data_IF_843010317215
#
_entry.id   IF_843010317215
#
_cell.length_a   1.000
_cell.length_b   1.000
_cell.length_c   1.000
_cell.angle_alpha   90.00
_cell.angle_beta   90.00
_cell.angle_gamma   90.00
#
_symmetry.space_group_name_H-M   'P 1'
#
loop_
_entity.id
_entity.type
_entity.pdbx_description
1 polymer ?
#
# COMPACT_ATOMS: atom_id res chain seq x y z
N UNK A 1 -25.29 -29.29 -60.37
CA UNK A 1 -24.73 -27.91 -59.73
C UNK A 1 -24.38 -28.74 -58.51
N UNK A 2 -22.96 -28.52 -57.74
CA UNK A 2 -22.37 -28.45 -56.31
C UNK A 2 -22.78 -27.03 -55.82
N UNK A 3 -23.36 -26.90 -54.41
CA UNK A 3 -22.65 -25.62 -54.15
C UNK A 3 -21.95 -25.82 -53.17
N UNK A 4 -20.20 -25.47 -53.27
CA UNK A 4 -19.25 -25.66 -52.71
C UNK A 4 -19.21 -25.06 -51.11
N UNK A 5 -18.75 -25.45 -49.85
CA UNK A 5 -19.03 -25.14 -48.66
C UNK A 5 -18.01 -23.87 -48.24
N UNK A 6 -18.71 -22.81 -47.83
CA UNK A 6 -17.33 -21.58 -47.45
C UNK A 6 -16.90 -22.05 -45.93
N UNK A 7 -16.00 -22.18 -45.93
CA UNK A 7 -14.91 -21.86 -44.44
C UNK A 7 -14.90 -20.83 -43.97
N UNK A 8 -15.54 -21.05 -42.55
CA UNK A 8 -15.98 -19.83 -41.76
C UNK A 8 -14.40 -20.13 -40.73
N UNK A 9 -13.02 -19.14 -40.95
CA UNK A 9 -11.87 -19.19 -40.50
C UNK A 9 -11.97 -17.95 -40.40
N UNK A 10 -12.49 -17.58 -38.71
CA UNK A 10 -12.42 -15.95 -38.64
C UNK A 10 -13.13 -15.55 -37.11
N UNK A 11 -11.43 -15.25 -36.43
CA UNK A 11 -11.66 -14.56 -35.54
C UNK A 11 -12.07 -14.59 -34.21
N UNK A 12 -11.29 -15.69 -33.36
CA UNK A 12 -11.82 -16.21 -32.22
C UNK A 12 -10.79 -14.43 -31.19
N UNK A 13 -11.17 -14.42 -30.12
CA UNK A 13 -10.52 -13.96 -28.98
C UNK A 13 -10.44 -12.48 -29.09
N UNK A 14 -11.60 -11.73 -28.91
CA UNK A 14 -11.42 -9.99 -28.48
C UNK A 14 -12.40 -9.65 -27.90
N UNK A 15 -13.60 -10.22 -26.98
CA UNK A 15 -14.41 -9.07 -26.63
C UNK A 15 -14.63 -9.63 -25.21
N UNK A 16 -13.74 -10.22 -24.52
CA UNK A 16 -13.99 -10.89 -22.76
C UNK A 16 -12.93 -10.59 -21.91
N UNK A 17 -12.24 -9.27 -21.91
CA UNK A 17 -11.88 -8.79 -21.15
C UNK A 17 -12.11 -7.32 -21.13
N UNK A 18 -13.19 -6.65 -21.17
CA UNK A 18 -13.57 -5.14 -20.40
C UNK A 18 -14.02 -5.51 -19.30
N UNK A 19 -13.64 -6.30 -18.47
CA UNK A 19 -14.02 -6.20 -16.94
C UNK A 19 -13.42 -5.04 -16.62
N UNK A 20 -14.24 -3.79 -16.46
CA UNK A 20 -14.08 -2.58 -15.62
C UNK A 20 -13.05 -2.90 -14.53
N UNK A 21 -11.69 -2.92 -14.52
CA UNK A 21 -11.07 -2.49 -13.60
C UNK A 21 -11.56 -1.05 -13.34
N UNK A 22 -12.89 -0.89 -12.51
CA UNK A 22 -12.51 -0.06 -11.38
C UNK A 22 -11.91 -0.01 -10.73
N UNK A 23 -10.37 -0.25 -10.75
CA UNK A 23 -9.45 0.29 -9.84
C UNK A 23 -9.85 1.26 -8.73
N UNK A 24 -10.49 0.84 -7.50
CA UNK A 24 -10.74 1.49 -6.50
C UNK A 24 -9.80 2.17 -6.36
N UNK A 25 -8.86 3.50 -6.58
CA UNK A 25 -7.53 4.17 -6.03
C UNK A 25 -7.72 3.97 -4.92
N UNK A 26 -6.58 3.01 -4.48
CA UNK A 26 -6.54 2.80 -3.29
C UNK A 26 -5.20 4.04 -3.00
N UNK A 27 -5.56 4.77 -1.75
CA UNK A 27 -4.74 5.52 -1.27
C UNK A 27 -3.56 4.61 -0.65
N UNK A 28 -2.07 5.03 -1.64
CA UNK A 28 -1.17 3.87 -1.02
C UNK A 28 -0.53 3.99 0.23
N UNK A 29 -0.31 3.52 0.99
CA UNK A 29 0.25 3.52 2.22
C UNK A 29 1.49 3.96 1.97
N UNK A 30 1.73 4.64 3.27
CA UNK A 30 3.15 5.36 3.41
C UNK A 30 4.47 3.81 3.37
N UNK A 31 4.10 2.80 4.17
CA UNK A 31 4.62 2.26 4.47
C UNK A 31 4.68 1.68 2.80
N UNK A 32 3.94 1.15 1.89
CA UNK A 32 3.98 0.67 0.73
C UNK A 32 4.72 1.60 -0.13
N UNK A 33 4.57 2.69 -0.13
CA UNK A 33 5.18 4.29 -0.85
C UNK A 33 6.53 3.78 -0.59
N UNK A 34 7.04 4.30 0.44
CA UNK A 34 8.26 3.45 1.23
C UNK A 34 8.72 2.34 0.56
N UNK A 35 8.20 1.31 0.63
CA UNK A 35 8.70 -0.20 -0.02
C UNK A 35 8.64 0.08 -1.56
N UNK A 36 8.31 0.70 -2.36
CA UNK A 36 8.02 0.67 -3.44
C UNK A 36 9.40 1.72 -3.88
N UNK A 37 9.53 2.76 -3.33
CA UNK A 37 11.17 3.79 -3.65
C UNK A 37 12.10 2.40 -3.02
N UNK A 38 11.70 2.06 -2.02
CA UNK A 38 13.49 0.93 -1.65
C UNK A 38 13.67 -0.07 -2.70
N UNK A 39 12.66 -0.82 -3.33
CA UNK A 39 13.04 -1.51 -3.89
C UNK A 39 13.48 -0.76 -5.98
N UNK A 40 12.82 0.31 -5.79
CA UNK A 40 13.41 1.29 -7.30
C UNK A 40 14.53 2.03 -7.15
N UNK A 41 15.19 1.41 -5.55
CA UNK A 41 16.43 2.25 -5.46
C UNK A 41 17.71 1.04 -5.37
N UNK A 42 17.20 -0.10 -5.03
CA UNK A 42 17.78 -1.47 -4.92
C UNK A 42 17.88 -1.91 -6.85
N UNK A 43 16.73 -1.65 -7.36
CA UNK A 43 17.08 -2.02 -8.96
C UNK A 43 17.58 -1.04 -9.99
N UNK A 44 17.57 0.39 -9.45
CA UNK A 44 18.36 1.34 -9.91
C UNK A 44 19.82 1.65 -10.55
N UNK A 45 20.38 0.52 -8.89
CA UNK A 45 21.79 -0.13 -8.81
C UNK A 45 22.52 -0.56 -9.88
N UNK A 46 21.88 -1.06 -10.56
CA UNK A 46 22.50 -1.74 -12.33
C UNK A 46 23.28 -0.61 -13.16
N UNK A 47 24.49 0.11 -12.40
CA UNK A 47 25.86 0.51 -13.40
C UNK A 47 25.58 1.71 -13.67
N UNK A 48 24.74 2.94 -13.96
CA UNK A 48 24.82 3.86 -14.73
C UNK A 48 24.20 5.10 -14.05
N UNK A 49 23.57 5.21 -12.78
CA UNK A 49 22.63 5.85 -12.15
C UNK A 49 22.52 5.99 -10.83
N UNK A 50 23.60 6.39 -10.08
CA UNK A 50 24.07 5.99 -8.85
C UNK A 50 22.78 7.77 -8.56
N UNK A 51 22.39 8.87 -9.08
CA UNK A 51 21.76 9.90 -8.74
C UNK A 51 20.19 9.27 -8.52
N UNK A 52 19.66 8.35 -9.65
CA UNK A 52 18.21 7.54 -9.05
C UNK A 52 18.34 6.88 -8.04
N UNK A 53 19.42 6.15 -7.65
CA UNK A 53 19.46 5.59 -6.01
C UNK A 53 19.25 6.71 -5.41
N UNK A 54 20.01 7.68 -5.09
CA UNK A 54 19.88 8.37 -3.94
C UNK A 54 18.17 8.93 -4.27
N UNK A 55 17.34 9.69 -4.97
CA UNK A 55 16.32 10.00 -5.21
C UNK A 55 15.36 8.95 -4.69
N UNK A 56 15.32 7.90 -5.39
CA UNK A 56 14.51 6.53 -4.20
C UNK A 56 14.61 6.54 -3.19
N UNK A 57 16.08 6.43 -2.51
CA UNK A 57 16.13 6.41 -0.85
C UNK A 57 15.44 7.11 -0.65
N UNK A 58 15.84 8.54 -0.56
CA UNK A 58 15.45 9.66 -0.03
C UNK A 58 13.60 9.65 0.11
N UNK A 59 12.72 9.61 -0.88
CA UNK A 59 11.12 9.34 -1.18
C UNK A 59 11.01 8.02 -0.11
N UNK A 60 12.03 6.98 -0.19
CA UNK A 60 11.36 5.64 0.57
C UNK A 60 11.99 6.36 1.94
N UNK A 61 13.10 6.97 2.41
CA UNK A 61 12.74 7.57 3.74
C UNK A 61 12.20 8.61 4.15
N UNK A 62 11.90 9.24 3.58
CA UNK A 62 10.37 10.38 3.70
C UNK A 62 9.22 9.61 4.17
N UNK A 63 8.55 8.62 3.46
CA UNK A 63 7.52 7.70 3.64
C UNK A 63 8.08 7.20 5.04
N UNK A 64 8.99 6.77 4.97
CA UNK A 64 9.09 5.27 6.18
C UNK A 64 9.16 6.81 7.63
N UNK A 65 9.80 7.47 7.29
CA UNK A 65 9.79 8.49 8.74
C UNK A 65 8.20 8.93 9.13
N UNK A 66 7.44 9.33 7.81
CA UNK A 66 6.23 9.35 8.36
C UNK A 66 5.40 8.01 8.80
N UNK A 67 5.72 7.07 8.26
CA UNK A 67 5.31 5.77 9.03
C UNK A 67 5.46 5.59 10.23
N UNK A 68 6.53 6.10 10.60
CA UNK A 68 7.56 5.65 11.94
C UNK A 68 6.49 6.83 13.18
N UNK A 69 6.37 7.90 12.32
CA UNK A 69 5.70 8.93 13.55
C UNK A 69 4.39 8.54 13.40
N UNK A 70 3.57 7.62 12.93
CA UNK A 70 2.37 6.98 13.20
C UNK A 70 2.42 5.90 14.31
N UNK A 71 3.36 5.32 13.80
CA UNK A 71 3.55 3.65 14.82
C UNK A 71 4.19 3.75 16.08
N UNK A 72 4.28 5.21 16.09
CA UNK A 72 5.12 5.57 17.63
C UNK A 72 4.21 6.30 18.24
N UNK A 73 2.82 6.66 17.81
CA UNK A 73 1.57 7.56 17.96
C UNK A 73 0.99 5.99 18.60
N UNK A 74 0.98 5.22 17.20
CA UNK A 74 -0.15 4.27 18.02
C UNK A 74 0.32 3.36 19.04
N UNK A 75 1.73 3.47 19.54
CA UNK A 75 2.33 2.72 20.32
C UNK A 75 2.01 3.32 21.52
N UNK A 76 2.14 4.51 21.60
CA UNK A 76 1.62 5.54 22.61
C UNK A 76 0.71 5.26 23.18
N UNK A 77 -0.76 5.43 22.69
CA UNK A 77 -2.15 5.25 22.52
C UNK A 77 -2.26 3.68 22.56
N UNK A 78 -1.64 2.38 22.61
CA UNK A 78 -1.64 1.15 23.24
C UNK A 78 -1.30 0.99 24.54
N UNK A 79 0.02 1.61 25.09
CA UNK A 79 0.22 1.84 26.18
C UNK A 79 -0.75 2.27 26.93
N UNK A 80 -1.35 3.41 26.71
CA UNK A 80 -2.28 4.45 27.70
C UNK A 80 -3.61 3.32 27.38
N UNK A 81 -3.64 2.61 26.41
CA UNK A 81 -5.22 1.80 26.66
C UNK A 81 -4.75 0.57 27.51
N UNK A 82 -3.77 0.33 27.55
CA UNK A 82 -2.87 -1.22 28.57
C UNK A 82 -2.86 -0.45 30.38
N UNK A 83 -2.93 0.69 30.43
CA UNK A 83 -2.78 1.75 31.57
C UNK A 83 -3.67 1.54 32.14
N UNK A 84 -4.66 2.45 31.24
CA UNK A 84 -6.16 2.53 31.83
C UNK A 84 -7.03 0.92 31.56
N UNK A 85 -6.18 0.37 31.19
CA UNK A 85 -7.25 -1.29 31.36
C UNK A 85 -7.06 -1.81 32.71
N UNK A 86 -5.62 -1.47 33.42
CA UNK A 86 -4.98 -2.24 34.52
C UNK A 86 -5.78 -1.20 35.61
N UNK A 87 -6.35 0.11 35.26
CA UNK A 87 -7.08 0.39 36.33
C UNK A 87 -8.38 0.00 36.64
N UNK A 88 -8.79 -0.43 35.43
CA UNK A 88 -10.56 -1.05 35.13
C UNK A 88 -10.85 0.50 34.47
N UNK A 89 -10.21 1.64 33.99
CA UNK A 89 -11.04 2.51 33.14
C UNK A 89 -11.34 2.17 32.03
N UNK A 90 -12.72 0.98 31.78
CA UNK A 90 -12.97 0.92 30.81
C UNK A 90 -13.04 2.15 29.69
N UNK A 91 -13.82 3.07 29.32
CA UNK A 91 -14.23 3.91 28.55
C UNK A 91 -12.47 4.59 28.21
N UNK A 92 -11.63 4.68 28.93
CA UNK A 92 -10.41 5.54 28.60
C UNK A 92 -9.45 4.63 27.98
N UNK A 93 -9.46 2.98 28.08
CA UNK A 93 -8.68 2.18 27.37
C UNK A 93 -9.34 2.01 26.31
N UNK A 94 -10.76 1.93 26.08
CA UNK A 94 -11.41 1.82 24.63
C UNK A 94 -11.18 3.27 23.86
N UNK A 95 -11.12 4.32 24.43
CA UNK A 95 -10.43 5.32 23.75
C UNK A 95 -9.55 5.33 22.77
N UNK A 96 -8.39 5.12 24.09
CA UNK A 96 -6.79 5.16 23.52
C UNK A 96 -6.77 3.96 22.57
N UNK A 97 -7.39 2.57 22.27
CA UNK A 97 -7.36 1.82 21.47
C UNK A 97 -8.02 2.22 20.48
N UNK A 98 -8.79 2.97 20.26
CA UNK A 98 -9.31 3.86 18.97
C UNK A 98 -7.98 4.51 18.45
N UNK A 99 -7.80 5.54 19.74
CA UNK A 99 -6.66 6.45 18.59
C UNK A 99 -5.55 5.63 18.04
N UNK A 100 -5.27 4.67 18.95
CA UNK A 100 -4.04 3.48 18.22
C UNK A 100 -4.67 2.95 17.17
N UNK A 101 -5.47 3.02 16.89
CA UNK A 101 -5.84 2.00 15.29
C UNK A 101 -6.02 3.17 14.59
N UNK A 102 -6.26 4.61 14.82
CA UNK A 102 -6.43 5.41 13.90
C UNK A 102 -4.79 5.97 13.20
N UNK A 103 -4.00 5.83 13.85
CA UNK A 103 -2.72 6.11 13.82
C UNK A 103 -2.01 5.15 13.12
N UNK A 104 -2.26 3.69 13.22
CA UNK A 104 -2.03 2.94 12.95
C UNK A 104 -2.46 2.36 11.35
N UNK A 105 -3.83 2.84 11.37
CA UNK A 105 -4.06 3.21 9.55
C UNK A 105 -3.12 3.96 8.94
N UNK A 106 -3.10 5.16 9.59
CA UNK A 106 -2.37 6.48 8.67
C UNK A 106 -1.25 5.65 8.63
N UNK A 107 -0.39 4.95 9.43
CA UNK A 107 1.20 4.25 8.88
C UNK A 107 0.94 3.39 7.74
N UNK A 108 -0.20 2.94 7.83
CA UNK A 108 0.11 1.76 6.11
C UNK A 108 -1.22 2.38 5.58
#
# INVERSE_FOLDING_TARGET
MKLTTIKFTGLSAGILLACASFGAYAVESHMAEALKHAEAAVTSADGKAVGAVVEHAKAAKTHADTAKEHLDAGVTSLNDAIDHGKMKHADLAKKSAEEAVTHLKAAQ
#
